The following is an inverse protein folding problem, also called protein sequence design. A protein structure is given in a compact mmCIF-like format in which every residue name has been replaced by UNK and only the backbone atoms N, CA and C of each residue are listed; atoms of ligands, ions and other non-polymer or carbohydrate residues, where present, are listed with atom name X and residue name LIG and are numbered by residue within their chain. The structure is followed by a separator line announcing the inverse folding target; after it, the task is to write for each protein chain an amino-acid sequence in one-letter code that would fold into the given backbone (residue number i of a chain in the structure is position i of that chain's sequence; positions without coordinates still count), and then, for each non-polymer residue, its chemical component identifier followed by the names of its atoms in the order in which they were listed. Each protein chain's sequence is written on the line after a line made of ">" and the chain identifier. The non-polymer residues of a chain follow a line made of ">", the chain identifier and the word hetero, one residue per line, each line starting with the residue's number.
data_IF_468389056040
#
_entry.id   IF_468389056040
#
_cell.length_a   1.000
_cell.length_b   1.000
_cell.length_c   1.000
_cell.angle_alpha   90.00
_cell.angle_beta   90.00
_cell.angle_gamma   90.00
#
_symmetry.space_group_name_H-M   'P 1'
#
loop_
_entity.id
_entity.type
_entity.pdbx_description
1 polymer ?
#
# COMPACT_ATOMS: atom_id res chain seq x y z
N UNK A 1 10.81 -4.44 -5.62
CA UNK A 1 9.30 -4.28 -4.55
C UNK A 1 10.12 -5.43 -3.50
N UNK A 2 10.94 -5.00 -2.71
CA UNK A 2 11.12 -5.85 -1.44
C UNK A 2 10.92 -4.85 0.27
N UNK A 3 10.81 -3.79 0.27
CA UNK A 3 11.24 -3.16 1.22
C UNK A 3 9.53 -2.79 1.83
N UNK A 4 9.43 -2.46 3.22
CA UNK A 4 8.40 -2.71 3.69
C UNK A 4 8.02 -0.97 3.91
N UNK A 5 7.36 0.40 3.83
CA UNK A 5 7.44 1.17 3.29
C UNK A 5 6.21 1.66 4.10
N UNK A 6 6.05 3.10 4.56
CA UNK A 6 4.96 4.00 4.91
C UNK A 6 4.82 4.99 3.82
N UNK A 7 3.89 4.65 3.19
CA UNK A 7 3.83 5.61 2.05
C UNK A 7 2.52 6.39 2.32
N UNK A 8 3.50 8.36 2.71
CA UNK A 8 2.21 8.87 2.70
C UNK A 8 2.18 10.43 1.50
N UNK A 9 1.43 10.61 1.70
CA UNK A 9 0.39 12.20 0.54
C UNK A 9 1.35 13.14 1.48
N UNK A 10 1.99 13.97 0.38
CA UNK A 10 2.69 15.53 0.70
C UNK A 10 1.52 16.39 1.11
N UNK A 11 0.18 16.31 0.83
CA UNK A 11 -0.62 17.28 1.85
C UNK A 11 -1.85 16.12 1.72
N UNK A 12 -2.90 16.86 2.14
CA UNK A 12 -4.07 16.06 2.33
C UNK A 12 -5.04 16.30 1.48
N UNK A 13 -6.00 15.74 1.26
CA UNK A 13 -6.86 15.65 -0.17
C UNK A 13 -7.79 17.24 -0.06
N UNK A 14 -8.00 17.41 1.11
CA UNK A 14 -8.80 18.60 1.16
C UNK A 14 -8.28 19.64 0.58
N UNK A 15 -6.76 19.98 0.95
CA UNK A 15 -6.00 21.34 0.71
C UNK A 15 -5.72 21.18 -1.05
N UNK A 16 -6.53 20.46 -2.08
CA UNK A 16 -7.22 20.53 -3.24
C UNK A 16 -7.38 21.75 -3.34
N UNK A 17 -6.76 23.25 -3.38
CA UNK A 17 -7.19 24.34 -4.01
C UNK A 17 -7.03 24.40 -5.26
N UNK A 18 -8.46 24.77 -6.19
CA UNK A 18 -8.00 25.11 -7.60
C UNK A 18 -7.31 25.07 -8.38
N UNK A 19 -6.10 23.85 -8.71
CA UNK A 19 -5.12 24.37 -9.90
C UNK A 19 -3.96 23.42 -9.42
N UNK A 20 -3.60 22.68 -8.42
CA UNK A 20 -2.77 21.71 -7.49
C UNK A 20 -2.81 20.32 -7.77
N UNK A 21 -1.85 19.84 -8.39
CA UNK A 21 -2.62 18.46 -8.35
C UNK A 21 -3.19 17.53 -7.55
N UNK A 22 -4.09 17.40 -7.74
CA UNK A 22 -5.10 16.52 -6.39
C UNK A 22 -4.38 15.34 -6.18
N UNK A 23 -3.94 15.32 -4.56
CA UNK A 23 -3.16 14.23 -4.50
C UNK A 23 -3.68 13.22 -4.26
N UNK A 24 -3.47 12.54 -5.50
CA UNK A 24 -3.74 11.53 -6.16
C UNK A 24 -2.90 10.00 -5.34
N UNK A 25 -1.50 10.48 -5.74
CA UNK A 25 -0.29 9.81 -5.04
C UNK A 25 -0.13 9.61 -4.57
N UNK A 26 -0.58 8.51 -3.21
CA UNK A 26 -0.63 7.94 -1.71
C UNK A 26 -1.53 7.45 -1.13
N UNK A 27 -2.40 8.39 -1.48
CA UNK A 27 -4.23 8.21 -0.65
C UNK A 27 -5.07 7.32 -1.17
N UNK A 28 -5.63 6.19 -0.19
CA UNK A 28 -6.43 5.38 -1.26
C UNK A 28 -8.12 5.90 -0.98
N UNK A 29 -8.47 5.87 -1.68
CA UNK A 29 -9.93 6.13 -2.24
C UNK A 29 -11.03 6.36 -1.24
N UNK A 30 -10.88 5.08 -0.57
CA UNK A 30 -11.95 4.38 0.40
C UNK A 30 -11.17 4.47 1.69
N UNK A 31 -10.16 5.56 2.23
CA UNK A 31 -9.08 6.13 3.32
C UNK A 31 -10.54 6.53 4.52
N UNK A 32 -10.36 6.17 5.34
CA UNK A 32 -11.51 6.77 6.18
C UNK A 32 -10.87 7.79 7.68
N UNK A 33 -9.65 7.45 7.87
CA UNK A 33 -9.30 7.75 9.04
C UNK A 33 -7.94 8.80 8.03
N UNK A 34 -7.42 9.92 8.42
CA UNK A 34 -6.45 10.83 8.49
C UNK A 34 -5.44 10.50 9.62
N UNK A 35 -3.94 10.17 9.20
CA UNK A 35 -3.22 10.25 10.28
C UNK A 35 -1.99 11.38 9.49
N UNK A 36 -1.93 12.77 10.38
CA UNK A 36 -1.07 13.54 9.95
C UNK A 36 0.44 13.12 11.23
N UNK A 37 1.37 13.09 10.26
CA UNK A 37 2.95 13.16 11.00
C UNK A 37 3.47 14.31 10.87
N UNK A 38 4.19 14.25 12.18
CA UNK A 38 4.76 15.34 12.49
C UNK A 38 6.26 14.48 11.83
N UNK A 39 6.28 15.13 10.37
CA UNK A 39 7.86 14.36 9.95
C UNK A 39 9.03 15.61 10.38
N UNK A 40 9.03 16.97 10.82
CA UNK A 40 10.44 17.29 11.33
C UNK A 40 10.55 16.82 12.80
N UNK A 41 9.78 16.74 14.08
CA UNK A 41 10.10 15.72 15.21
C UNK A 41 10.81 14.73 14.72
N UNK A 42 10.19 13.70 13.88
CA UNK A 42 10.37 12.14 13.63
C UNK A 42 11.86 12.23 12.97
N UNK A 43 11.94 13.35 12.32
CA UNK A 43 13.54 13.41 11.46
C UNK A 43 14.42 14.18 12.46
N UNK A 44 14.05 14.99 13.57
CA UNK A 44 15.03 14.95 15.02
C UNK A 44 15.67 13.64 15.39
N UNK A 45 14.41 12.96 15.47
CA UNK A 45 14.77 11.47 16.49
C UNK A 45 15.58 10.89 15.18
N UNK A 46 16.29 11.07 14.34
CA UNK A 46 16.95 9.98 12.98
C UNK A 46 16.07 9.11 12.37
N UNK A 47 14.67 9.47 12.07
CA UNK A 47 13.63 8.60 11.18
C UNK A 47 13.96 9.30 9.74
N UNK A 48 14.57 8.17 9.06
CA UNK A 48 14.43 8.39 7.44
C UNK A 48 13.54 8.74 6.94
N UNK A 49 13.25 9.76 5.69
CA UNK A 49 12.77 10.35 4.75
C UNK A 49 13.36 10.31 3.39
N UNK A 50 11.73 9.79 2.88
CA UNK A 50 12.34 9.85 1.05
C UNK A 50 11.38 10.72 0.40
N UNK A 51 11.49 11.65 -0.93
CA UNK A 51 10.45 11.74 -1.74
C UNK A 51 10.61 11.43 -2.92
N UNK A 52 9.57 10.55 -3.66
CA UNK A 52 9.73 10.23 -4.96
C UNK A 52 9.60 11.20 -5.99
N UNK A 53 9.95 10.83 -7.11
CA UNK A 53 9.23 11.91 -8.57
C UNK A 53 7.95 12.34 -8.32
N UNK A 54 6.97 11.19 -7.83
CA UNK A 54 5.79 11.43 -8.09
C UNK A 54 5.00 12.39 -6.76
N UNK A 55 6.01 12.41 -5.61
CA UNK A 55 5.68 13.65 -4.88
C UNK A 55 4.74 12.90 -3.40
N UNK A 56 5.24 11.21 -3.53
CA UNK A 56 4.86 10.51 -2.26
C UNK A 56 6.08 10.77 -1.73
N UNK A 57 5.57 10.10 -0.22
CA UNK A 57 6.33 11.02 0.78
C UNK A 57 6.57 9.31 1.56
N UNK A 58 7.81 8.79 1.26
CA UNK A 58 8.24 7.37 2.31
C UNK A 58 8.92 7.45 3.07
N UNK A 59 8.90 6.18 4.76
CA UNK A 59 9.86 6.12 5.61
C UNK A 59 9.75 4.75 5.92
N UNK A 60 11.19 4.26 6.07
CA UNK A 60 11.03 2.82 6.54
C UNK A 60 10.44 3.02 8.61
N UNK A 61 10.10 3.91 9.39
CA UNK A 61 10.62 3.86 10.39
C UNK A 61 11.59 4.17 10.98
N UNK A 62 11.52 3.53 12.46
CA UNK A 62 12.52 4.02 13.49
C UNK A 62 13.44 2.53 12.73
N UNK A 63 15.50 2.70 12.79
CA UNK A 63 16.15 1.70 12.44
C UNK A 63 15.79 0.61 13.57
N UNK A 64 15.08 0.63 14.53
CA UNK A 64 14.79 -0.15 15.62
C UNK A 64 13.50 -0.53 15.59
N UNK A 65 13.08 -1.75 14.93
CA UNK A 65 11.75 -2.25 14.35
C UNK A 65 11.25 -2.15 12.97
N UNK A 66 11.72 -0.84 12.51
CA UNK A 66 11.08 -0.19 11.00
C UNK A 66 9.67 0.26 11.29
N UNK A 67 9.26 0.59 12.12
CA UNK A 67 7.60 1.31 12.65
C UNK A 67 8.31 2.71 12.71
N UNK A 68 7.11 3.64 12.56
CA UNK A 68 7.05 4.71 13.05
C UNK A 68 6.19 4.80 14.10
N UNK A 69 6.68 5.30 14.96
CA UNK A 69 6.08 5.66 16.91
C UNK A 69 4.86 6.80 16.20
N UNK A 70 3.41 6.39 17.09
CA UNK A 70 2.43 7.30 17.32
C UNK A 70 2.88 8.21 18.32
N UNK A 71 4.17 8.89 18.89
CA UNK A 71 4.85 10.02 19.00
C UNK A 71 4.47 11.13 17.95
N UNK A 72 5.19 10.23 17.13
CA UNK A 72 4.95 11.74 16.08
C UNK A 72 3.80 11.83 15.26
N UNK A 73 2.68 10.96 15.62
CA UNK A 73 1.11 11.67 15.18
C UNK A 73 0.74 13.01 15.35
N UNK A 74 0.95 13.82 14.88
CA UNK A 74 0.49 15.40 14.71
C UNK A 74 -1.07 15.06 15.08
N UNK A 75 -1.34 14.33 14.17
CA UNK A 75 -3.02 15.00 14.42
C UNK A 75 -4.19 13.35 14.03
N UNK A 76 -5.00 12.71 14.38
CA UNK A 76 -5.55 11.48 14.20
C UNK A 76 -7.28 12.06 13.63
N UNK A 77 -7.22 11.97 12.64
CA UNK A 77 -8.99 12.50 12.74
C UNK A 77 -9.64 11.63 11.51
N UNK A 78 -11.05 11.88 11.64
CA UNK A 78 -11.70 11.04 10.53
C UNK A 78 -12.07 11.81 8.80
N UNK A 79 -11.92 11.28 8.25
CA UNK A 79 -11.48 11.90 6.86
C UNK A 79 -13.05 12.05 6.16
N UNK A 80 -13.90 11.29 6.49
CA UNK A 80 -15.52 11.57 6.27
C UNK A 80 -16.61 11.49 7.30
N UNK A 81 -15.97 10.26 8.22
CA UNK A 81 -16.74 10.40 9.81
C UNK A 81 -16.34 11.64 10.62
N UNK A 82 -17.48 12.31 11.36
CA UNK A 82 -16.97 12.81 12.40
C UNK A 82 -16.36 12.09 13.76
N UNK A 83 -15.68 11.87 14.15
CA UNK A 83 -14.75 10.69 15.08
C UNK A 83 -14.48 11.69 16.11
N UNK A 84 -14.18 12.70 15.94
CA UNK A 84 -13.53 13.88 17.04
C UNK A 84 -11.78 13.56 16.29
N UNK A 85 -11.02 14.02 17.75
CA UNK A 85 -9.93 13.94 17.76
C UNK A 85 -9.34 12.63 18.36
N UNK A 86 -8.68 11.40 17.92
CA UNK A 86 -7.92 10.26 18.35
C UNK A 86 -6.67 10.31 18.89
N UNK A 87 -5.94 10.97 18.23
CA UNK A 87 -4.62 11.50 18.87
C UNK A 87 -4.11 13.01 18.34
N UNK A 88 -3.26 13.66 19.01
CA UNK A 88 -3.07 15.07 19.04
C UNK A 88 -1.67 15.04 19.80
N UNK A 89 -0.04 15.94 19.08
CA UNK A 89 0.40 15.41 19.99
C UNK A 89 1.62 14.55 20.40
N UNK A 90 1.20 13.64 19.52
CA UNK A 90 1.58 12.20 20.01
C UNK A 90 0.95 11.54 21.00
N UNK A 91 -0.27 12.42 21.57
CA UNK A 91 -0.24 11.44 22.98
C UNK A 91 -2.05 11.13 22.08
N UNK A 92 -2.60 9.70 22.87
CA UNK A 92 -4.15 9.16 22.54
C UNK A 92 -4.78 10.07 23.13
N UNK A 93 -5.63 10.62 22.44
CA UNK A 93 -6.92 11.53 23.20
C UNK A 93 -8.66 10.54 23.22
N UNK A 94 -8.58 10.10 22.59
CA UNK A 94 -10.42 9.19 22.16
C UNK A 94 -9.83 8.10 21.80
N UNK A 95 -10.66 6.95 21.84
CA UNK A 95 -11.03 5.51 21.33
C UNK A 95 -11.95 6.06 20.26
N UNK A 96 -11.73 4.90 19.11
CA UNK A 96 -13.27 5.36 18.24
C UNK A 96 -14.59 5.09 18.73
N UNK A 97 -15.75 5.88 18.14
CA UNK A 97 -16.69 6.39 19.13
C UNK A 97 -17.48 4.72 18.45
N UNK A 98 -18.38 4.44 19.16
CA UNK A 98 -19.14 2.87 19.38
C UNK A 98 -19.82 3.24 17.99
N UNK A 99 -19.76 1.57 17.40
CA UNK A 99 -20.47 1.13 16.31
C UNK A 99 -20.09 1.05 15.08
N UNK A 100 -18.64 1.63 15.06
CA UNK A 100 -17.67 2.01 13.98
C UNK A 100 -17.48 0.13 13.83
N UNK A 101 -17.57 -0.51 12.24
CA UNK A 101 -16.49 -1.62 12.47
C UNK A 101 -15.52 -1.58 11.49
N UNK A 102 -14.32 -1.73 12.00
CA UNK A 102 -13.05 -1.68 11.06
C UNK A 102 -13.01 -2.52 10.28
N UNK A 103 -13.07 -1.95 9.09
CA UNK A 103 -12.99 -3.10 7.43
C UNK A 103 -11.31 -3.06 7.32
N UNK A 104 -10.58 -4.37 7.61
CA UNK A 104 -9.43 -4.22 6.96
C UNK A 104 -8.99 -4.03 5.45
N UNK A 105 -8.65 -3.71 5.15
CA UNK A 105 -8.58 -3.12 3.25
C UNK A 105 -8.03 -4.56 2.70
N UNK A 106 -8.36 -4.91 1.87
CA UNK A 106 -8.09 -5.98 1.39
C UNK A 106 -6.82 -5.22 0.32
N UNK A 107 -5.86 -6.04 0.59
CA UNK A 107 -4.17 -5.60 -0.53
C UNK A 107 -4.68 -5.91 -1.76
N UNK A 108 -3.74 -5.31 -2.74
CA UNK A 108 -4.05 -5.50 -4.15
C UNK A 108 -3.42 -6.83 -4.17
N UNK A 109 -4.62 -7.68 -3.98
CA UNK A 109 -3.75 -9.17 -4.17
C UNK A 109 -3.10 -9.70 -5.79
N UNK A 110 -2.08 -10.54 -5.87
CA UNK A 110 -0.99 -10.84 -6.58
C UNK A 110 -2.31 -11.86 -7.67
N UNK A 111 -2.79 -11.30 -8.00
CA UNK A 111 -3.55 -11.89 -9.16
C UNK A 111 -3.21 -13.25 -8.78
N UNK A 112 -3.82 -14.53 -8.89
CA UNK A 112 -4.09 -15.85 -9.19
C UNK A 112 -3.41 -16.04 -10.49
N UNK A 113 -3.18 -16.34 -10.91
CA UNK A 113 -2.49 -16.57 -12.18
C UNK A 113 -3.54 -17.53 -12.81
N UNK A 114 -5.15 -17.16 -13.14
CA UNK A 114 -5.87 -18.27 -13.55
C UNK A 114 -5.18 -19.09 -14.84
N UNK A 115 -4.69 -20.12 -13.92
CA UNK A 115 -4.20 -21.14 -15.19
C UNK A 115 -5.55 -21.21 -15.83
N UNK A 116 -5.11 -21.07 -17.46
CA UNK A 116 -6.23 -21.46 -18.84
C UNK A 116 -5.72 -22.49 -19.08
N UNK A 117 -5.74 -23.30 -19.16
CA UNK A 117 -5.67 -25.02 -19.40
C UNK A 117 -6.99 -24.86 -20.78
N UNK A 118 -6.42 -25.22 -22.10
CA UNK A 118 -6.95 -25.72 -22.57
C UNK A 118 -6.96 -25.08 -24.36
N UNK A 119 -6.50 -25.26 -25.13
CA UNK A 119 -6.08 -24.17 -26.18
C UNK A 119 -4.91 -25.31 -27.50
N UNK A 120 -5.41 -26.69 -27.64
CA UNK A 120 -4.81 -27.22 -28.81
C UNK A 120 -5.05 -26.66 -30.45
N UNK A 121 -3.86 -26.15 -30.65
CA UNK A 121 -3.93 -25.76 -32.01
C UNK A 121 -2.21 -26.42 -32.60
N UNK A 122 -1.76 -27.16 -32.68
CA UNK A 122 -1.13 -28.01 -34.02
C UNK A 122 0.24 -26.81 -34.63
N UNK A 123 1.06 -27.72 -33.75
CA UNK A 123 2.18 -27.24 -34.65
C UNK A 123 2.61 -28.11 -35.33
N UNK A 124 2.65 -28.33 -36.79
CA UNK A 124 3.77 -28.68 -37.79
C UNK A 124 4.50 -30.45 -37.65
N UNK A 125 4.30 -31.05 -38.43
CA UNK A 125 5.18 -32.53 -38.55
C UNK A 125 6.58 -31.99 -38.93
N UNK A 126 7.10 -32.85 -38.69
CA UNK A 126 9.08 -33.69 -39.38
C UNK A 126 9.44 -34.50 -38.04
N UNK A 127 9.34 -36.10 -38.73
CA UNK A 127 9.87 -36.56 -39.71
C UNK A 127 10.82 -37.12 -39.08
N UNK A 128 11.14 -38.43 -39.20
CA UNK A 128 11.84 -39.71 -39.00
C UNK A 128 12.16 -39.98 -37.63
N UNK A 129 12.34 -41.02 -37.47
CA UNK A 129 12.34 -42.61 -38.19
C UNK A 129 12.68 -43.35 -37.20
N UNK A 130 12.21 -44.84 -37.02
CA UNK A 130 12.61 -45.90 -36.73
C UNK A 130 12.09 -47.37 -37.91
N UNK A 131 12.89 -47.74 -38.73
CA UNK A 131 13.02 -48.85 -38.78
C UNK A 131 12.81 -50.09 -38.05
N UNK A 132 12.28 -51.21 -37.94
CA UNK A 132 12.87 -52.79 -37.86
C UNK A 132 12.08 -53.49 -36.94
N UNK A 133 11.80 -54.33 -37.24
CA UNK A 133 11.80 -56.19 -37.28
C UNK A 133 10.90 -56.50 -35.76
N UNK A 134 10.26 -57.38 -36.25
CA UNK A 134 9.90 -58.43 -36.42
C UNK A 134 9.04 -59.41 -35.44
N UNK A 135 8.31 -59.97 -35.85
CA UNK A 135 7.76 -61.45 -35.17
C UNK A 135 7.26 -61.71 -34.06
N UNK A 136 6.03 -61.73 -33.17
CA UNK A 136 6.03 -63.79 -32.92
C UNK A 136 4.33 -63.38 -32.87
N UNK A 137 3.77 -65.01 -33.35
CA UNK A 137 2.38 -65.20 -33.05
C UNK A 137 1.33 -64.71 -33.40
#
# INVERSE_FOLDING_TARGET
>A
MGRNHVHCSAGDASDSAEGELAVVSGMRRDAELVVEIDVEASLRQGVKWWRSDNGVVLTEGSEDGGLLSASFFKKVTGRKMNVGVLWEDGEKRADLPAGIKGRVPQGKGQGRSRGRGGGDRRRGGRGRGQDGRQDDE
#
